data_IF_452313716421
#
_entry.id   IF_452313716421
#
_cell.length_a   1.000
_cell.length_b   1.000
_cell.length_c   1.000
_cell.angle_alpha   90.00
_cell.angle_beta   90.00
_cell.angle_gamma   90.00
#
_symmetry.space_group_name_H-M   'P 1'
#
loop_
_entity.id
_entity.type
_entity.pdbx_description
1 polymer ?
#
# COMPACT_ATOMS: atom_id res chain seq x y z
N UNK A 1 -50.18 33.00 10.00
CA UNK A 1 -48.35 32.97 9.51
C UNK A 1 -48.14 31.72 9.25
N UNK A 2 -47.53 31.77 8.19
CA UNK A 2 -46.62 30.74 7.69
C UNK A 2 -45.15 30.28 8.24
N UNK A 3 -45.00 29.91 9.00
CA UNK A 3 -43.32 29.62 9.28
C UNK A 3 -42.78 28.03 8.48
N UNK A 4 -42.35 28.65 7.41
CA UNK A 4 -41.62 27.75 7.04
C UNK A 4 -40.19 27.71 7.38
N UNK A 5 -39.49 26.69 7.76
CA UNK A 5 -38.51 26.57 8.36
C UNK A 5 -37.82 25.53 7.27
N UNK A 6 -37.11 25.37 6.39
CA UNK A 6 -36.73 24.69 5.66
C UNK A 6 -35.21 24.03 6.17
N UNK A 7 -35.41 23.03 6.64
CA UNK A 7 -34.32 22.37 7.56
C UNK A 7 -33.11 21.97 6.55
N UNK A 8 -32.36 22.26 6.39
CA UNK A 8 -31.05 22.10 5.23
C UNK A 8 -30.30 20.84 5.59
N UNK A 9 -30.92 19.75 4.75
CA UNK A 9 -30.32 18.65 4.91
C UNK A 9 -28.65 18.54 4.25
N UNK A 10 -27.93 18.57 5.50
CA UNK A 10 -26.38 18.01 4.57
C UNK A 10 -26.12 16.69 5.33
N UNK A 11 -26.27 16.37 3.39
CA UNK A 11 -25.59 14.90 3.30
C UNK A 11 -23.94 15.16 3.06
N UNK A 12 -23.60 15.53 4.40
CA UNK A 12 -21.98 14.92 3.39
C UNK A 12 -21.84 13.49 3.61
N UNK A 13 -21.74 13.02 1.98
CA UNK A 13 -21.18 12.13 1.50
C UNK A 13 -19.79 11.64 1.58
N UNK A 14 -19.60 12.10 2.48
CA UNK A 14 -17.42 12.19 2.92
C UNK A 14 -16.88 10.46 2.12
N UNK A 15 -17.58 10.18 1.29
CA UNK A 15 -16.41 9.00 0.86
C UNK A 15 -15.24 9.23 0.64
N UNK A 16 -14.59 9.69 1.98
CA UNK A 16 -13.12 9.21 1.56
C UNK A 16 -12.52 7.93 0.91
N UNK A 17 -12.44 7.79 -0.19
CA UNK A 17 -12.33 6.44 -0.96
C UNK A 17 -11.03 5.77 -0.32
N UNK A 18 -11.33 5.22 0.59
CA UNK A 18 -10.45 4.03 2.11
C UNK A 18 -9.26 3.55 0.77
N UNK A 19 -8.12 4.24 0.61
CA UNK A 19 -7.29 4.19 -0.30
C UNK A 19 -6.46 2.50 0.27
N UNK A 20 -7.03 1.39 -0.76
CA UNK A 20 -6.48 0.06 -0.44
C UNK A 20 -4.91 -0.09 0.05
N UNK A 21 -3.92 0.95 -0.39
CA UNK A 21 -2.76 0.72 -0.22
C UNK A 21 -2.20 1.36 0.17
N UNK A 22 -3.44 2.20 1.25
CA UNK A 22 -2.94 2.96 3.06
C UNK A 22 -3.16 1.51 4.09
N UNK A 23 -1.93 1.32 4.57
CA UNK A 23 -2.23 1.06 5.92
C UNK A 23 -1.62 1.81 7.24
N UNK A 24 -2.55 1.89 8.19
CA UNK A 24 -2.55 2.90 9.45
C UNK A 24 -0.89 2.65 10.13
N UNK A 25 -0.63 1.36 10.07
CA UNK A 25 0.78 0.65 10.86
C UNK A 25 2.16 0.40 10.08
N UNK A 26 2.16 0.31 8.48
CA UNK A 26 2.75 0.19 7.64
C UNK A 26 3.01 1.47 6.29
N UNK A 27 4.05 1.84 6.09
CA UNK A 27 4.04 2.23 4.79
C UNK A 27 4.87 1.79 3.68
N UNK A 28 4.58 1.44 2.42
CA UNK A 28 4.57 0.87 1.63
C UNK A 28 5.63 1.79 0.71
N UNK A 29 6.78 1.97 0.03
CA UNK A 29 7.74 2.39 -0.61
C UNK A 29 8.71 1.65 -2.09
N UNK A 30 8.81 2.12 -3.13
CA UNK A 30 9.79 1.53 -4.22
C UNK A 30 10.99 2.32 -4.06
N UNK A 31 11.68 1.78 -3.93
CA UNK A 31 13.22 2.08 -3.95
C UNK A 31 13.85 1.73 -5.26
N UNK A 32 14.39 2.42 -6.15
CA UNK A 32 14.74 1.83 -7.56
C UNK A 32 16.64 2.04 -7.16
N UNK A 33 17.09 1.11 -7.21
CA UNK A 33 18.22 0.08 -7.36
C UNK A 33 19.06 1.21 -8.51
N UNK A 34 20.31 2.25 -7.90
CA UNK A 34 21.20 3.18 -9.22
C UNK A 34 21.76 2.08 -9.84
N UNK A 35 22.00 2.19 -10.81
CA UNK A 35 22.55 1.76 -12.07
C UNK A 35 21.99 0.14 -12.02
N UNK A 36 20.65 -0.18 -12.04
CA UNK A 36 19.63 -1.58 -12.47
C UNK A 36 18.41 -1.48 -12.63
N UNK A 37 18.55 -1.84 -13.49
CA UNK A 37 16.45 -1.78 -13.60
C UNK A 37 15.70 -2.32 -12.49
N UNK A 38 15.90 -2.30 -11.68
CA UNK A 38 15.39 -3.17 -10.29
C UNK A 38 15.20 -2.28 -9.33
N UNK A 39 13.89 -2.72 -8.66
CA UNK A 39 13.55 -1.64 -7.77
C UNK A 39 13.14 -2.84 -6.37
N UNK A 40 13.69 -1.81 -5.15
CA UNK A 40 13.03 -2.66 -3.93
C UNK A 40 12.04 -2.48 -3.44
N UNK A 41 11.11 -3.08 -2.84
CA UNK A 41 9.77 -2.89 -1.99
C UNK A 41 10.65 -2.48 -0.57
N UNK A 42 9.64 -1.80 -0.19
CA UNK A 42 10.02 -1.03 1.47
C UNK A 42 8.75 -1.10 2.00
N UNK A 43 9.16 -1.70 3.30
CA UNK A 43 7.66 -1.23 3.84
C UNK A 43 8.21 -0.74 5.38
N UNK A 44 8.28 -0.12 5.49
CA UNK A 44 8.32 1.32 6.64
C UNK A 44 7.42 1.49 7.71
N UNK A 45 7.80 0.15 9.28
CA UNK A 45 6.73 0.71 10.42
C UNK A 45 6.48 1.93 10.83
N UNK A 46 5.17 2.21 10.66
CA UNK A 46 4.61 3.56 11.76
C UNK A 46 4.55 3.17 13.03
N UNK A 47 4.00 2.45 13.42
CA UNK A 47 4.41 1.84 15.13
C UNK A 47 5.53 1.30 15.17
N UNK A 48 6.16 1.29 17.14
CA UNK A 48 7.12 0.78 17.15
C UNK A 48 6.47 -0.96 16.84
N UNK A 49 7.95 -1.96 16.83
CA UNK A 49 7.78 -3.28 16.82
C UNK A 49 6.81 -4.09 17.53
N UNK A 50 6.76 -3.64 18.98
CA UNK A 50 5.93 -4.16 20.29
C UNK A 50 3.94 -3.88 19.90
N UNK A 51 4.12 -2.88 19.17
CA UNK A 51 2.43 -2.35 18.63
C UNK A 51 2.36 -2.78 17.60
N UNK A 52 2.96 -3.35 16.71
CA UNK A 52 2.48 -3.42 15.23
C UNK A 52 1.60 -4.87 15.23
N UNK A 53 0.86 -5.28 14.74
CA UNK A 53 0.13 -6.71 14.65
C UNK A 53 0.97 -7.57 13.51
N UNK A 54 0.44 -8.64 14.56
CA UNK A 54 1.45 -10.02 13.95
C UNK A 54 1.60 -9.97 12.56
N UNK A 55 0.97 -9.54 11.78
CA UNK A 55 0.36 -9.55 10.13
C UNK A 55 1.08 -8.43 9.67
N UNK A 56 1.68 -7.44 10.14
CA UNK A 56 2.38 -6.09 9.36
C UNK A 56 2.59 -6.39 8.15
N UNK A 57 3.82 -7.96 8.04
CA UNK A 57 4.73 -8.00 6.82
C UNK A 57 3.66 -8.52 5.58
N UNK A 58 2.53 -9.30 6.51
CA UNK A 58 1.48 -9.96 5.21
C UNK A 58 0.58 -8.54 4.85
N UNK A 59 0.47 -7.63 5.33
CA UNK A 59 0.30 -6.55 5.10
C UNK A 59 0.50 -5.66 3.80
N UNK A 60 1.87 -5.38 4.08
CA UNK A 60 3.07 -4.82 3.16
C UNK A 60 3.11 -5.40 2.12
N UNK A 61 3.29 -6.86 2.14
CA UNK A 61 3.49 -8.06 1.15
C UNK A 61 2.14 -7.42 -0.07
N UNK A 62 1.23 -7.73 0.67
CA UNK A 62 -0.52 -7.71 -0.10
C UNK A 62 -0.16 -6.03 -0.93
N UNK A 63 -0.23 -5.56 0.08
CA UNK A 63 0.07 -4.01 -0.50
C UNK A 63 1.14 -3.76 -1.99
N UNK A 64 2.41 -4.38 -1.98
CA UNK A 64 3.08 -4.31 -2.36
C UNK A 64 2.79 -4.83 -3.69
N UNK A 65 2.36 -6.35 -3.48
CA UNK A 65 1.66 -6.83 -5.15
C UNK A 65 0.81 -6.10 -5.43
N UNK A 66 -0.36 -5.67 -5.43
CA UNK A 66 -1.33 -4.69 -5.71
C UNK A 66 -0.97 -3.28 -6.31
N UNK A 67 0.71 -3.19 -5.98
CA UNK A 67 1.01 -2.11 -6.56
C UNK A 67 1.94 -2.36 -8.33
N UNK A 68 2.49 -3.76 -8.03
CA UNK A 68 2.79 -4.69 -8.90
C UNK A 68 2.11 -5.16 -9.66
N UNK A 69 0.50 -5.29 -9.37
CA UNK A 69 -0.47 -5.42 -10.71
C UNK A 69 -0.74 -4.45 -10.91
N UNK A 70 -1.07 -3.27 -10.57
CA UNK A 70 -1.22 -1.77 -11.14
C UNK A 70 -0.30 -1.19 -12.25
N UNK A 71 1.36 -1.61 -11.76
CA UNK A 71 2.13 -1.52 -12.70
C UNK A 71 1.98 -2.00 -14.09
N UNK A 72 1.81 -3.48 -14.03
CA UNK A 72 1.21 -4.29 -15.13
C UNK A 72 -0.01 -4.02 -16.06
N UNK A 73 -0.91 -3.50 -15.53
CA UNK A 73 -2.00 -3.77 -16.07
C UNK A 73 -1.87 -1.86 -16.58
N UNK A 74 -0.86 -1.07 -16.16
CA UNK A 74 -0.48 0.05 -17.24
C UNK A 74 0.78 -0.41 -18.04
N UNK A 75 0.92 -1.37 -18.12
CA UNK A 75 1.44 -1.13 -19.65
C UNK A 75 3.13 -1.83 -19.02
N UNK A 76 3.53 -1.67 -17.57
CA UNK A 76 4.85 -1.62 -17.22
C UNK A 76 5.05 -3.10 -16.90
N UNK A 77 6.24 -3.71 -17.78
CA UNK A 77 6.83 -5.39 -17.83
C UNK A 77 7.41 -5.37 -16.31
N UNK A 78 6.96 -6.02 -15.53
CA UNK A 78 7.49 -6.63 -13.89
C UNK A 78 7.81 -7.74 -14.04
N UNK A 79 9.26 -8.44 -13.90
CA UNK A 79 9.75 -9.65 -13.50
C UNK A 79 9.95 -9.65 -11.94
N UNK A 80 9.48 -10.81 -11.12
CA UNK A 80 10.02 -10.60 -9.84
C UNK A 80 11.45 -11.22 -9.40
N UNK A 81 12.68 -10.73 -9.24
CA UNK A 81 13.73 -10.80 -9.03
C UNK A 81 13.56 -11.96 -7.73
N UNK A 82 13.36 -13.43 -8.02
CA UNK A 82 13.38 -14.35 -6.79
C UNK A 82 14.86 -14.53 -6.17
N UNK A 83 15.15 -14.16 -5.32
CA UNK A 83 16.83 -14.31 -4.62
C UNK A 83 16.53 -15.30 -3.78
N UNK A 84 15.65 -15.98 -3.60
CA UNK A 84 15.80 -17.19 -2.53
C UNK A 84 16.52 -18.35 -3.47
N UNK A 85 17.65 -18.35 -4.13
CA UNK A 85 17.79 -19.73 -4.91
C UNK A 85 20.11 -19.20 -5.15
N UNK A 86 20.28 -18.08 -4.36
CA UNK A 86 21.86 -18.03 -4.83
C UNK A 86 22.29 -18.70 -3.32
N UNK A 87 22.86 -19.64 -2.92
CA UNK A 87 23.90 -19.90 -1.90
C UNK A 87 23.21 -20.45 -1.02
N UNK A 88 22.97 -21.85 -0.70
CA UNK A 88 23.04 -23.28 -0.55
C UNK A 88 23.89 -24.38 -0.86
N UNK A 89 25.26 -23.99 -1.32
CA UNK A 89 26.14 -24.80 -1.36
C UNK A 89 27.59 -24.74 -0.49
N UNK A 90 27.04 -24.97 0.75
CA UNK A 90 28.30 -25.38 2.04
C UNK A 90 28.17 -26.42 2.18
#
# INVERSE_FOLDING_TARGET
>A
MKKSSIGAVLLLSSSALANPYKSEFVDVAFQIQEGKNTFQLVCQPKLTMGELPKNWVDTCNQIGKKFLELAVESGIKVDPIDNAGRDRTL
#
